data_IF_497894622135
#
_entry.id   IF_497894622135
#
_cell.length_a   1.000
_cell.length_b   1.000
_cell.length_c   1.000
_cell.angle_alpha   90.00
_cell.angle_beta   90.00
_cell.angle_gamma   90.00
#
_symmetry.space_group_name_H-M   'P 1'
#
loop_
_entity.id
_entity.type
_entity.pdbx_description
1 polymer ?
#
# COMPACT_ATOMS: atom_id res chain seq x y z
N UNK A 1 51.31 4.19 6.70
CA UNK A 1 50.57 6.09 7.25
C UNK A 1 49.90 6.11 8.62
N UNK A 2 50.02 6.91 9.30
CA UNK A 2 49.56 7.27 10.71
C UNK A 2 48.58 7.64 10.84
N UNK A 3 47.32 7.25 10.81
CA UNK A 3 45.91 7.75 11.15
C UNK A 3 45.77 8.27 12.35
N UNK A 4 45.77 9.55 13.24
CA UNK A 4 45.61 9.81 14.10
C UNK A 4 44.59 10.24 14.28
N UNK A 5 43.47 9.54 14.75
CA UNK A 5 42.25 9.64 15.43
C UNK A 5 42.26 10.82 16.58
N UNK A 6 42.17 11.69 16.63
CA UNK A 6 41.96 13.38 17.54
C UNK A 6 40.95 12.50 18.81
N UNK A 7 41.54 12.54 20.10
CA UNK A 7 40.03 12.35 21.40
C UNK A 7 39.53 14.01 20.93
N UNK A 8 38.07 13.58 20.42
CA UNK A 8 37.12 14.68 20.07
C UNK A 8 36.42 14.92 21.14
N UNK A 9 36.72 15.61 22.38
CA UNK A 9 35.57 15.98 23.70
C UNK A 9 34.87 16.91 23.13
N UNK A 10 33.69 16.28 23.10
CA UNK A 10 32.65 16.81 22.25
C UNK A 10 32.21 17.37 23.59
N UNK A 11 32.19 18.86 23.30
CA UNK A 11 31.43 20.18 23.81
C UNK A 11 30.08 20.95 23.58
N UNK A 12 29.48 20.94 24.41
CA UNK A 12 27.91 21.59 24.55
C UNK A 12 27.95 22.81 23.23
N UNK A 13 28.99 23.60 22.99
CA UNK A 13 29.54 24.48 22.22
C UNK A 13 29.23 23.59 20.38
N UNK A 14 30.29 22.47 20.62
CA UNK A 14 30.34 21.65 18.87
C UNK A 14 28.53 20.88 19.01
N UNK A 15 28.29 20.24 19.92
CA UNK A 15 26.87 19.73 19.84
C UNK A 15 26.02 20.77 19.30
N UNK A 16 26.06 21.99 19.99
CA UNK A 16 24.89 23.62 19.29
C UNK A 16 25.05 23.53 17.75
N UNK A 17 26.72 24.14 17.69
CA UNK A 17 27.25 24.79 16.24
C UNK A 17 26.48 23.12 15.22
N UNK A 18 26.71 21.87 15.71
CA UNK A 18 26.39 20.66 14.86
C UNK A 18 25.02 20.88 14.43
N UNK A 19 24.02 21.13 15.22
CA UNK A 19 22.01 20.67 14.87
C UNK A 19 22.34 22.63 14.20
N UNK A 20 23.21 23.33 14.23
CA UNK A 20 23.21 24.30 13.69
C UNK A 20 23.37 24.37 12.12
N UNK A 21 24.35 23.52 11.85
CA UNK A 21 24.76 23.29 10.64
C UNK A 21 23.85 22.13 9.94
N UNK A 22 23.32 21.46 10.48
CA UNK A 22 21.84 20.68 9.98
C UNK A 22 20.45 21.28 10.03
N UNK A 23 20.01 22.17 10.92
CA UNK A 23 19.24 23.08 10.32
C UNK A 23 18.67 23.49 8.84
N UNK A 24 19.66 24.02 8.26
CA UNK A 24 19.43 24.54 6.88
C UNK A 24 19.10 23.41 5.68
N UNK A 25 19.27 22.32 6.32
CA UNK A 25 19.07 20.94 5.65
C UNK A 25 17.57 20.21 6.23
N UNK A 26 17.11 20.56 7.59
CA UNK A 26 15.98 20.05 7.99
C UNK A 26 14.78 20.48 7.17
N UNK A 27 14.64 20.91 6.74
CA UNK A 27 13.42 22.00 5.99
C UNK A 27 13.02 20.80 4.75
N UNK A 28 14.20 20.48 4.09
CA UNK A 28 14.25 20.18 3.03
C UNK A 28 14.02 18.25 3.39
N UNK A 29 14.62 18.18 4.59
CA UNK A 29 14.14 16.10 5.31
C UNK A 29 12.85 16.41 5.47
N UNK A 30 11.82 17.36 6.45
CA UNK A 30 10.68 17.50 6.46
C UNK A 30 9.94 17.75 5.00
N UNK A 31 10.18 17.89 4.17
CA UNK A 31 9.52 18.52 3.00
C UNK A 31 9.85 16.76 1.76
N UNK A 32 10.84 16.64 2.60
CA UNK A 32 10.54 14.83 1.53
C UNK A 32 10.20 13.91 2.49
N UNK A 33 9.53 14.41 3.68
CA UNK A 33 8.97 13.28 4.16
C UNK A 33 7.38 13.59 3.64
N UNK A 34 6.87 14.71 2.66
CA UNK A 34 6.18 14.82 1.99
C UNK A 34 6.54 13.62 0.89
N UNK A 35 6.96 12.49 1.47
CA UNK A 35 6.74 11.23 0.20
C UNK A 35 5.09 11.27 -0.38
N UNK A 36 5.28 11.13 -1.47
CA UNK A 36 3.52 10.45 -2.16
C UNK A 36 2.79 9.92 -1.14
N UNK A 37 2.01 10.65 -0.49
CA UNK A 37 0.96 10.23 0.62
C UNK A 37 1.30 10.89 1.81
N UNK A 38 2.15 11.47 2.43
CA UNK A 38 1.99 12.12 3.59
C UNK A 38 1.94 11.31 5.13
N UNK A 39 1.82 12.27 6.02
CA UNK A 39 1.47 11.70 6.86
C UNK A 39 -0.15 11.43 7.30
N UNK A 40 -0.85 11.43 6.12
CA UNK A 40 -2.30 11.28 6.56
C UNK A 40 -3.20 10.74 5.09
N UNK A 41 -3.52 9.76 4.93
CA UNK A 41 -4.14 8.92 3.80
C UNK A 41 -4.99 9.48 3.56
N UNK A 42 -5.08 10.19 2.48
CA UNK A 42 -6.43 10.47 1.89
C UNK A 42 -7.61 9.57 0.71
N UNK A 43 -8.71 10.14 1.28
CA UNK A 43 -9.85 8.99 0.66
C UNK A 43 -9.78 9.48 -1.01
N UNK A 44 -9.68 10.36 -1.43
CA UNK A 44 -9.41 11.24 -2.94
C UNK A 44 -8.86 9.90 -4.00
N UNK A 45 -7.06 9.52 -3.34
CA UNK A 45 -5.84 9.02 -3.59
C UNK A 45 -6.06 7.24 -3.56
N UNK A 46 -7.22 7.01 -2.48
CA UNK A 46 -7.77 5.98 -2.83
C UNK A 46 -8.67 5.13 -3.56
N UNK A 47 -9.47 6.25 -3.91
CA UNK A 47 -10.52 6.35 -4.70
C UNK A 47 -10.14 5.97 -5.52
N UNK A 48 -9.22 6.53 -6.45
CA UNK A 48 -8.03 6.38 -7.73
C UNK A 48 -7.15 5.65 -7.58
N UNK A 49 -6.92 4.93 -6.54
CA UNK A 49 -6.13 3.67 -6.71
C UNK A 49 -6.92 2.39 -6.73
N UNK A 50 -8.31 3.00 -6.19
CA UNK A 50 -9.24 1.32 -6.52
C UNK A 50 -9.62 1.45 -7.96
N UNK A 51 -10.16 2.41 -8.62
CA UNK A 51 -10.53 3.35 -10.37
C UNK A 51 -9.25 2.35 -11.33
N UNK A 52 -8.46 2.46 -10.78
CA UNK A 52 -7.42 2.03 -11.56
C UNK A 52 -7.20 0.11 -11.65
N UNK A 53 -7.54 -0.46 -10.28
CA UNK A 53 -7.61 -1.89 -10.78
C UNK A 53 -9.54 -2.40 -11.03
N UNK A 54 -9.81 -1.47 -10.94
CA UNK A 54 -11.19 -2.17 -11.66
C UNK A 54 -11.86 -1.71 -12.82
N UNK A 55 -11.29 -0.47 -13.53
CA UNK A 55 -11.60 -0.18 -14.48
C UNK A 55 -10.50 -1.10 -15.80
N UNK A 56 -9.73 -1.12 -15.28
CA UNK A 56 -8.83 -1.95 -15.84
C UNK A 56 -8.96 -3.79 -15.96
N UNK A 57 -10.04 -3.99 -15.39
CA UNK A 57 -10.61 -5.17 -15.43
C UNK A 57 -12.18 -5.18 -16.28
N UNK A 58 -11.92 -5.57 -17.34
CA UNK A 58 -12.94 -5.67 -18.35
C UNK A 58 -13.96 -6.39 -17.58
N UNK A 59 -15.22 -5.56 -17.92
CA UNK A 59 -16.62 -7.26 -17.31
C UNK A 59 -16.60 -8.06 -18.25
N UNK A 60 -16.64 -9.29 -18.05
CA UNK A 60 -17.14 -9.87 -18.89
C UNK A 60 -18.43 -9.70 -20.06
N UNK A 61 -18.38 -9.59 -20.87
CA UNK A 61 -19.23 -8.72 -21.84
C UNK A 61 -20.43 -9.96 -22.04
N UNK A 62 -20.83 -10.34 -20.87
CA UNK A 62 -22.64 -10.90 -20.94
C UNK A 62 -22.58 -11.32 -19.11
N UNK A 63 -23.15 -9.98 -18.35
CA UNK A 63 -23.60 -9.97 -17.09
C UNK A 63 -24.24 -8.77 -17.23
N UNK A 64 -25.98 -9.32 -17.76
CA UNK A 64 -26.88 -8.64 -17.36
C UNK A 64 -26.90 -8.66 -16.01
N UNK A 65 -27.52 -7.23 -15.23
CA UNK A 65 -27.87 -7.07 -14.11
C UNK A 65 -28.05 -7.93 -12.76
N UNK A 66 -27.17 -8.91 -12.79
CA UNK A 66 -27.58 -9.97 -11.85
C UNK A 66 -26.19 -9.54 -10.52
N UNK A 67 -26.74 -9.69 -9.29
CA UNK A 67 -25.54 -9.23 -8.46
C UNK A 67 -25.02 -10.21 -8.20
N UNK A 68 -23.42 -10.31 -8.15
CA UNK A 68 -22.80 -11.99 -8.00
C UNK A 68 -23.21 -12.77 -7.16
N UNK A 69 -23.33 -13.91 -6.95
CA UNK A 69 -24.56 -14.99 -6.65
C UNK A 69 -23.32 -15.07 -5.52
N UNK A 70 -24.54 -14.55 -4.56
CA UNK A 70 -24.25 -14.29 -2.50
C UNK A 70 -23.30 -15.63 -2.06
N UNK A 71 -22.45 -15.85 -2.56
CA UNK A 71 -21.74 -16.94 -1.68
C UNK A 71 -20.12 -17.00 -1.77
N UNK A 72 -20.21 -15.52 -1.63
CA UNK A 72 -18.53 -14.71 -1.56
C UNK A 72 -18.69 -15.00 -0.01
N UNK A 73 -18.11 -15.22 1.14
CA UNK A 73 -18.21 -15.34 2.67
C UNK A 73 -17.26 -13.74 2.58
N UNK A 74 -18.05 -12.80 3.08
CA UNK A 74 -17.24 -11.35 3.25
C UNK A 74 -15.95 -11.29 3.23
N UNK A 75 -15.49 -10.44 2.93
CA UNK A 75 -13.84 -10.37 3.63
C UNK A 75 -13.35 -10.09 5.17
N UNK A 76 -12.60 -10.94 5.45
CA UNK A 76 -12.65 -10.65 7.18
C UNK A 76 -12.73 -9.37 7.98
N UNK A 77 -11.55 -8.38 7.24
CA UNK A 77 -11.31 -7.43 7.44
C UNK A 77 -12.77 -6.43 7.86
N UNK A 78 -13.90 -6.64 7.21
CA UNK A 78 -15.51 -5.67 6.89
C UNK A 78 -15.59 -6.04 8.46
N UNK A 79 -15.16 -6.90 9.11
CA UNK A 79 -16.24 -7.00 10.73
C UNK A 79 -15.38 -5.51 11.64
N UNK A 80 -14.48 -5.62 11.35
CA UNK A 80 -13.36 -4.65 11.87
C UNK A 80 -13.26 -2.93 11.59
N UNK A 81 -13.41 -2.50 10.12
CA UNK A 81 -13.58 -1.75 9.32
C UNK A 81 -14.66 -0.48 9.96
N UNK A 82 -15.52 -0.96 10.44
CA UNK A 82 -16.49 -0.02 11.39
C UNK A 82 -16.34 0.54 12.15
N UNK A 83 -15.25 0.05 13.26
CA UNK A 83 -14.29 0.40 14.28
C UNK A 83 -13.52 1.35 13.87
N UNK A 84 -12.65 1.25 13.09
CA UNK A 84 -11.29 1.79 12.72
C UNK A 84 -10.85 2.13 11.13
N UNK A 85 -10.70 3.31 11.07
CA UNK A 85 -10.01 3.32 9.42
C UNK A 85 -8.70 2.53 8.97
N UNK A 86 -7.67 2.72 9.73
CA UNK A 86 -6.72 2.50 9.70
C UNK A 86 -6.49 0.67 9.55
N UNK A 87 -7.43 0.14 10.75
CA UNK A 87 -7.81 -1.19 10.78
C UNK A 87 -8.67 -1.76 9.15
N UNK A 88 -9.20 -1.20 8.83
CA UNK A 88 -10.28 -1.23 7.84
C UNK A 88 -8.93 -1.36 6.44
N UNK A 89 -8.16 -0.90 6.21
CA UNK A 89 -7.34 -0.29 5.07
C UNK A 89 -6.01 -1.55 5.35
N UNK A 90 -5.64 -1.58 6.83
CA UNK A 90 -4.68 -3.09 7.24
C UNK A 90 -5.30 -4.51 6.80
N UNK A 91 -6.73 -4.58 6.75
CA UNK A 91 -6.99 -5.92 6.76
C UNK A 91 -7.36 -5.70 5.39
N UNK A 92 -7.64 -4.97 4.27
CA UNK A 92 -8.06 -4.87 3.10
C UNK A 92 -6.46 -5.03 2.90
N UNK A 93 -5.62 -4.53 3.01
CA UNK A 93 -4.20 -4.84 2.53
C UNK A 93 -3.33 -6.22 2.66
N UNK A 94 -4.16 -6.86 3.68
CA UNK A 94 -3.70 -8.03 4.32
C UNK A 94 -4.24 -9.08 2.94
N UNK A 95 -6.02 -8.92 2.77
CA UNK A 95 -6.46 -9.80 1.73
C UNK A 95 -5.80 -9.81 0.14
N UNK A 96 -5.38 -8.19 -0.29
CA UNK A 96 -4.65 -8.18 -1.07
C UNK A 96 -3.25 -8.94 -1.44
N UNK A 97 -2.65 -8.70 -0.13
CA UNK A 97 -1.47 -9.57 -0.18
C UNK A 97 -1.47 -10.95 -0.39
N UNK A 98 -2.70 -11.52 0.40
CA UNK A 98 -2.75 -13.19 0.45
C UNK A 98 -3.70 -13.31 -1.02
N UNK A 99 -3.58 -12.59 -1.78
CA UNK A 99 -4.25 -13.04 -3.32
C UNK A 99 -2.87 -12.87 -4.38
N UNK A 100 -2.20 -11.88 -3.76
CA UNK A 100 -0.73 -11.87 -4.92
C UNK A 100 -0.17 -13.24 -4.27
N UNK A 101 0.42 -13.30 -2.88
CA UNK A 101 1.19 -14.73 -3.27
C UNK A 101 0.58 -15.54 -3.62
N UNK A 102 -0.83 -16.16 -3.99
CA UNK A 102 -1.46 -17.09 -4.09
C UNK A 102 -1.12 -17.04 -5.71
N UNK A 103 -1.33 -16.22 -6.46
CA UNK A 103 -1.12 -15.45 -8.13
C UNK A 103 0.26 -16.33 -7.83
N UNK A 104 1.12 -15.53 -7.24
CA UNK A 104 2.58 -15.99 -7.67
C UNK A 104 3.24 -17.49 -7.33
N UNK A 105 2.14 -17.99 -5.98
CA UNK A 105 2.19 -19.40 -5.64
C UNK A 105 1.60 -20.73 -7.40
N UNK A 106 0.81 -20.07 -8.10
CA UNK A 106 -0.03 -20.59 -8.87
C UNK A 106 0.94 -20.54 -10.29
N UNK A 107 1.79 -19.64 -10.57
CA UNK A 107 2.74 -19.06 -11.44
C UNK A 107 4.06 -19.62 -11.38
N UNK A 108 4.18 -20.55 -10.41
CA UNK A 108 5.56 -21.10 -9.88
C UNK A 108 6.91 -20.15 -9.51
N UNK A 109 6.60 -19.01 -8.79
CA UNK A 109 7.47 -17.94 -8.19
C UNK A 109 7.69 -18.54 -6.72
N UNK A 110 9.32 -17.93 -6.41
CA UNK A 110 9.47 -18.63 -5.28
C UNK A 110 8.93 -17.79 -3.92
N UNK A 111 8.65 -18.52 -3.01
CA UNK A 111 7.80 -18.11 -1.68
C UNK A 111 8.94 -16.96 -1.37
N UNK A 112 9.93 -16.76 -1.32
CA UNK A 112 10.69 -15.60 -0.52
C UNK A 112 11.42 -14.48 -1.78
N UNK A 113 10.38 -13.94 -2.87
CA UNK A 113 10.93 -13.20 -3.39
C UNK A 113 11.04 -12.06 -3.16
N UNK A 114 10.66 -11.45 -1.84
CA UNK A 114 11.12 -10.04 -1.02
C UNK A 114 9.43 -9.28 -0.46
N UNK A 115 9.13 -8.13 -1.03
CA UNK A 115 8.69 -7.46 -0.59
C UNK A 115 7.39 -7.58 -1.76
N UNK A 116 5.82 -7.34 -0.60
CA UNK A 116 4.68 -7.64 -1.61
C UNK A 116 4.90 -6.82 -3.46
N UNK A 117 5.12 -5.26 -3.20
CA UNK A 117 5.95 -4.13 -3.93
C UNK A 117 6.50 -5.01 -5.27
N UNK A 118 8.12 -5.94 -4.69
CA UNK A 118 8.81 -6.42 -6.18
C UNK A 118 8.16 -7.39 -6.23
N UNK A 119 6.87 -8.52 -5.64
CA UNK A 119 6.45 -9.49 -6.13
C UNK A 119 4.84 -8.83 -7.19
N UNK A 120 4.49 -7.68 -6.90
CA UNK A 120 3.51 -7.07 -8.03
C UNK A 120 4.25 -6.83 -9.31
N UNK A 121 5.29 -6.56 -9.09
CA UNK A 121 6.43 -5.90 -10.42
C UNK A 121 6.78 -7.25 -11.14
N UNK A 122 6.83 -8.35 -10.28
CA UNK A 122 7.45 -9.35 -11.06
C UNK A 122 6.44 -9.72 -11.66
N UNK A 123 5.17 -10.19 -11.23
CA UNK A 123 3.98 -10.58 -12.05
C UNK A 123 3.46 -9.63 -13.00
N UNK A 124 3.63 -8.09 -12.68
CA UNK A 124 3.43 -7.61 -14.10
C UNK A 124 4.17 -7.41 -15.02
N UNK A 125 5.56 -8.06 -14.63
CA UNK A 125 6.87 -8.13 -15.84
C UNK A 125 6.44 -9.36 -16.49
N UNK A 126 5.86 -10.33 -15.99
CA UNK A 126 5.19 -11.60 -17.08
C UNK A 126 3.89 -11.75 -17.55
N UNK A 127 3.45 -10.28 -17.36
CA UNK A 127 2.06 -9.86 -18.09
C UNK A 127 0.92 -10.94 -17.38
N UNK A 128 1.29 -11.27 -15.71
CA UNK A 128 0.12 -12.07 -15.08
C UNK A 128 -1.00 -10.96 -14.74
N UNK A 129 -0.40 -9.65 -14.17
CA UNK A 129 -1.43 -8.41 -13.74
C UNK A 129 -1.13 -7.41 -14.87
N UNK A 130 -2.18 -7.03 -15.06
CA UNK A 130 -2.33 -5.37 -16.39
C UNK A 130 -1.46 -4.42 -15.38
N UNK A 131 -0.63 -3.94 -16.36
CA UNK A 131 -0.35 -2.68 -15.71
C UNK A 131 -1.05 -1.44 -14.55
N UNK A 132 -2.11 -0.96 -15.63
CA UNK A 132 -3.30 -0.51 -14.34
C UNK A 132 -3.51 -0.84 -13.23
N UNK A 133 -3.85 -2.00 -13.29
CA UNK A 133 -4.14 -3.21 -11.93
C UNK A 133 -2.85 -2.91 -10.92
N UNK A 134 -1.75 -3.37 -11.67
CA UNK A 134 -0.61 -3.25 -10.86
C UNK A 134 0.20 -1.79 -10.13
N UNK A 135 -0.23 -0.85 -10.96
CA UNK A 135 -0.15 0.62 -10.70
C UNK A 135 -1.49 1.16 -9.38
N UNK A 136 -2.38 0.34 -9.57
CA UNK A 136 -3.57 0.81 -8.40
C UNK A 136 -2.80 -0.27 -7.36
N UNK A 137 -2.57 -1.28 -7.53
CA UNK A 137 -2.54 -2.54 -6.24
C UNK A 137 -0.91 -1.79 -5.34
N UNK A 138 0.15 -1.36 -5.87
CA UNK A 138 1.30 -0.56 -5.49
C UNK A 138 0.58 0.99 -4.66
N UNK A 139 -0.34 1.85 -5.02
CA UNK A 139 -0.74 2.57 -4.67
C UNK A 139 -1.46 2.20 -2.96
N UNK A 140 -2.75 0.97 -3.43
CA UNK A 140 -3.37 0.96 -2.28
C UNK A 140 -2.32 -0.16 -1.26
N UNK A 141 -1.59 -0.95 -1.29
CA UNK A 141 -0.58 -1.10 -0.68
C UNK A 141 0.61 -0.20 -0.20
N UNK A 142 0.93 1.11 -0.55
CA UNK A 142 1.57 1.87 0.09
C UNK A 142 0.72 2.44 1.22
N UNK A 143 -0.70 2.98 0.85
CA UNK A 143 -1.36 3.13 2.02
C UNK A 143 -1.80 2.35 2.90
N UNK A 144 -2.07 1.24 2.73
CA UNK A 144 -2.10 -0.06 3.84
C UNK A 144 -0.86 0.18 4.51
N UNK A 145 -0.01 0.37 3.87
CA UNK A 145 1.34 0.02 5.19
C UNK A 145 1.32 1.11 5.85
N UNK A 146 1.18 2.78 5.66
CA UNK A 146 0.85 3.51 5.91
C UNK A 146 0.15 3.45 7.04
N UNK A 147 -1.28 2.76 6.73
CA UNK A 147 -2.39 3.02 7.79
C UNK A 147 -1.43 1.76 9.15
N UNK A 148 -0.82 0.72 8.69
CA UNK A 148 -0.04 -0.18 9.79
C UNK A 148 0.94 0.84 10.60
N UNK A 149 0.99 1.76 10.20
CA UNK A 149 2.17 2.58 10.85
C UNK A 149 1.57 3.60 11.72
N UNK A 150 0.37 3.59 11.41
CA UNK A 150 -0.49 4.95 12.41
C UNK A 150 -0.69 5.92 11.61
N UNK A 151 -0.08 6.45 10.27
CA UNK A 151 -0.59 6.86 9.68
C UNK A 151 -2.48 7.53 9.98
N UNK A 152 -2.67 8.82 9.83
CA UNK A 152 -4.26 9.33 9.78
C UNK A 152 -4.79 8.77 8.62
N UNK A 153 -5.96 7.64 8.64
CA UNK A 153 -6.39 7.76 7.45
C UNK A 153 -8.38 8.34 7.61
N UNK A 154 -8.11 9.39 6.57
CA UNK A 154 -9.59 9.73 6.18
C UNK A 154 -10.73 8.75 6.99
N UNK A 155 -12.05 8.88 7.64
CA UNK A 155 -12.92 8.23 8.05
C UNK A 155 -13.71 7.66 6.81
N UNK A 156 -14.05 8.16 5.72
CA UNK A 156 -14.61 8.08 4.53
C UNK A 156 -14.01 6.22 3.72
N UNK A 157 -12.64 6.09 4.05
CA UNK A 157 -11.55 5.16 3.83
C UNK A 157 -12.27 3.75 4.17
N UNK A 158 -13.09 3.86 5.28
CA UNK A 158 -13.72 2.62 6.07
C UNK A 158 -14.43 2.17 5.28
N UNK A 159 -15.64 3.12 5.10
CA UNK A 159 -16.60 3.33 4.15
C UNK A 159 -16.13 2.15 2.54
N UNK A 160 -15.41 3.10 2.09
CA UNK A 160 -14.91 2.54 1.03
C UNK A 160 -14.75 1.23 0.39
N UNK A 161 -13.33 1.23 1.77
CA UNK A 161 -13.02 -0.67 1.96
C UNK A 161 -14.15 -1.47 2.08
N UNK A 162 -14.86 -1.05 3.05
CA UNK A 162 -16.32 -2.23 2.98
C UNK A 162 -17.11 -2.55 1.32
N UNK A 163 -17.17 -1.35 1.12
CA UNK A 163 -18.13 -0.77 -0.17
C UNK A 163 -17.18 -1.24 -1.69
N UNK A 164 -16.16 -1.27 -1.93
CA UNK A 164 -15.46 -1.06 -3.21
C UNK A 164 -14.23 -2.31 -2.92
N UNK A 165 -13.43 -2.47 -1.43
CA UNK A 165 -12.43 -3.49 -1.51
C UNK A 165 -12.97 -4.71 -2.00
N UNK A 166 -14.26 -5.45 -1.62
CA UNK A 166 -14.63 -6.40 -1.93
C UNK A 166 -14.46 -6.50 -4.16
N UNK A 167 -14.85 -5.38 -4.49
CA UNK A 167 -14.27 -5.34 -6.30
C UNK A 167 -12.95 -6.04 -6.51
N UNK A 168 -12.33 -4.92 -5.59
CA UNK A 168 -10.61 -5.16 -5.23
C UNK A 168 -9.98 -6.61 -5.77
N UNK A 169 -10.92 -6.85 -4.83
CA UNK A 169 -10.52 -8.44 -4.42
C UNK A 169 -11.16 -9.22 -5.39
N UNK A 170 -12.34 -9.33 -5.84
CA UNK A 170 -12.61 -9.98 -7.42
C UNK A 170 -12.07 -9.75 -8.39
N UNK A 171 -11.40 -8.59 -8.84
CA UNK A 171 -10.63 -8.47 -10.03
C UNK A 171 -9.00 -9.24 -10.14
N UNK A 172 -8.29 -9.41 -8.70
CA UNK A 172 -7.48 -10.17 -8.17
C UNK A 172 -7.82 -11.73 -8.31
N UNK A 173 -9.01 -12.17 -7.80
CA UNK A 173 -9.66 -13.55 -7.86
C UNK A 173 -9.57 -13.66 -9.25
N UNK A 174 -10.12 -12.93 -9.98
CA UNK A 174 -10.23 -13.18 -11.78
C UNK A 174 -8.92 -13.60 -11.99
N UNK A 175 -7.65 -13.25 -11.65
CA UNK A 175 -6.59 -13.40 -12.26
C UNK A 175 -5.64 -14.63 -11.58
N UNK A 176 -6.47 -15.29 -10.51
CA UNK A 176 -6.17 -16.66 -10.04
C UNK A 176 -6.65 -17.79 -10.75
#
# INVERSE_FOLDING_TARGET
MRIAFPEIKIDLVTLGLMIVAVLPWLSELIESAKFPGGWEVKFRDLREAGEKVTSSSEPPPTASHQPPPVTQSQPSYVSVADQDPNLALVGLRIEIEQRIRQLSKRHDLPMNWGSLSKLIRELTRREIIPYGVASGLEDLVAAGNQAAHGASVDPRVADWAITTGPEILAALDALL
#
